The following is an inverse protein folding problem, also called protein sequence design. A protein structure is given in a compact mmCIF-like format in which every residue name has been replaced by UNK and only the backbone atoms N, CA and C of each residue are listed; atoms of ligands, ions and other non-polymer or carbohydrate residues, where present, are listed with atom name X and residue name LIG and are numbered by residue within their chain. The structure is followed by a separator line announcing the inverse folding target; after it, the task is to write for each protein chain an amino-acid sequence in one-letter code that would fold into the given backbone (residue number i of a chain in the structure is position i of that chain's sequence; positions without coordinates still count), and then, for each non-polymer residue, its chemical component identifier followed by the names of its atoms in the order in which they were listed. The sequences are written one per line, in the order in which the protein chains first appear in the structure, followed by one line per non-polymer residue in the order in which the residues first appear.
data_IF_690704421293
#
_entry.id   IF_690704421293
#
_cell.length_a   1.000
_cell.length_b   1.000
_cell.length_c   1.000
_cell.angle_alpha   90.00
_cell.angle_beta   90.00
_cell.angle_gamma   90.00
#
_symmetry.space_group_name_H-M   'P 1'
#
loop_
_entity.id
_entity.type
_entity.pdbx_description
1 polymer ?
#
# COMPACT_ATOMS: atom_id res chain seq x y z
N UNK A 1 39.76 15.85 -16.24
CA UNK A 1 38.38 16.49 -15.31
C UNK A 1 37.38 15.36 -16.00
N UNK A 2 36.99 15.18 -17.70
CA UNK A 2 36.15 14.30 -18.02
C UNK A 2 36.75 12.96 -17.86
N UNK A 3 37.51 11.91 -18.17
CA UNK A 3 37.55 11.12 -17.27
C UNK A 3 37.50 10.41 -16.17
N UNK A 4 37.57 10.95 -15.25
CA UNK A 4 37.19 11.07 -14.02
C UNK A 4 35.49 10.48 -13.42
N UNK A 5 35.06 11.75 -14.32
CA UNK A 5 33.36 11.71 -14.20
C UNK A 5 32.67 10.68 -14.77
N UNK A 6 32.87 10.12 -16.32
CA UNK A 6 32.37 8.95 -16.73
C UNK A 6 32.67 7.68 -16.11
N UNK A 7 34.24 7.78 -15.23
CA UNK A 7 34.22 6.41 -14.29
C UNK A 7 33.26 6.59 -12.91
N UNK A 8 33.10 7.32 -12.23
CA UNK A 8 31.76 7.98 -11.50
C UNK A 8 30.51 7.38 -11.57
N UNK A 9 30.71 8.13 -12.62
CA UNK A 9 28.98 7.47 -13.52
C UNK A 9 28.65 6.12 -13.90
N UNK A 10 29.67 5.17 -14.19
CA UNK A 10 29.80 4.05 -14.53
C UNK A 10 29.45 3.08 -12.64
N UNK A 11 30.61 3.60 -12.10
CA UNK A 11 30.21 2.54 -10.81
C UNK A 11 28.52 3.23 -10.07
N UNK A 12 28.57 4.24 -10.24
CA UNK A 12 26.78 4.54 -9.81
C UNK A 12 25.69 3.83 -10.54
N UNK A 13 26.34 3.72 -11.63
CA UNK A 13 24.87 2.96 -12.50
C UNK A 13 25.12 1.45 -11.78
N UNK A 14 26.74 0.82 -12.05
CA UNK A 14 26.69 -0.50 -11.29
C UNK A 14 26.06 -0.92 -9.99
N UNK A 15 26.42 0.51 -8.70
CA UNK A 15 25.67 0.23 -7.60
C UNK A 15 24.45 0.06 -7.67
N UNK A 16 23.42 1.17 -8.40
CA UNK A 16 22.41 1.41 -8.75
C UNK A 16 21.19 -0.24 -8.98
N UNK A 17 22.00 -0.35 -10.50
CA UNK A 17 21.64 -1.62 -11.17
C UNK A 17 21.74 -3.23 -10.00
N UNK A 18 22.96 -3.15 -9.45
CA UNK A 18 22.92 -4.45 -8.31
C UNK A 18 22.41 -4.05 -7.43
N UNK A 19 21.91 -2.98 -6.91
CA UNK A 19 20.84 -2.57 -5.35
C UNK A 19 19.29 -3.03 -6.13
N UNK A 20 18.90 -2.64 -7.70
CA UNK A 20 17.34 -3.05 -8.16
C UNK A 20 17.84 -4.63 -8.32
N UNK A 21 18.63 -5.04 -8.39
CA UNK A 21 19.15 -6.50 -9.23
C UNK A 21 18.65 -7.29 -7.58
N UNK A 22 19.06 -7.12 -6.60
CA UNK A 22 19.24 -7.62 -5.17
C UNK A 22 17.61 -7.13 -4.61
N UNK A 23 17.20 -6.16 -4.82
CA UNK A 23 15.55 -5.83 -4.30
C UNK A 23 14.64 -6.56 -5.04
N UNK A 24 14.81 -7.06 -6.37
CA UNK A 24 13.81 -7.59 -7.15
C UNK A 24 14.26 -8.69 -6.84
N UNK A 25 15.45 -9.54 -6.58
CA UNK A 25 15.40 -10.85 -6.08
C UNK A 25 14.34 -11.24 -4.75
N UNK A 26 14.62 -10.19 -3.77
CA UNK A 26 14.04 -10.49 -2.33
C UNK A 26 12.68 -10.21 -2.61
N UNK A 27 11.38 -9.47 -3.38
CA UNK A 27 10.51 -9.16 -3.72
C UNK A 27 9.93 -10.46 -4.27
N UNK A 28 10.53 -11.14 -5.68
CA UNK A 28 10.52 -12.16 -6.23
C UNK A 28 10.01 -13.34 -5.02
N UNK A 29 11.29 -13.69 -4.12
CA UNK A 29 11.38 -14.50 -3.24
C UNK A 29 9.70 -14.77 -1.96
N UNK A 30 10.04 -13.28 -1.76
CA UNK A 30 8.79 -12.78 -0.62
C UNK A 30 7.06 -13.77 -1.79
N UNK A 31 7.16 -13.33 -2.99
CA UNK A 31 5.59 -13.19 -3.55
C UNK A 31 5.92 -14.90 -3.36
N UNK A 32 6.85 -15.48 -4.50
CA UNK A 32 7.03 -16.70 -4.47
C UNK A 32 6.64 -17.43 -3.58
N UNK A 33 6.86 -17.59 -2.33
CA UNK A 33 6.91 -18.12 -0.81
C UNK A 33 5.38 -17.92 -0.49
N UNK A 34 5.46 -16.65 -0.17
CA UNK A 34 3.70 -15.96 -0.13
C UNK A 34 2.52 -16.65 -1.24
N UNK A 35 2.30 -17.08 -2.72
CA UNK A 35 2.18 -18.02 -3.46
C UNK A 35 2.06 -19.12 -3.28
N UNK A 36 2.68 -19.56 -2.69
CA UNK A 36 3.33 -21.11 -2.03
C UNK A 36 1.81 -21.62 -1.03
N UNK A 37 1.71 -20.63 -0.18
CA UNK A 37 0.78 -20.79 0.51
C UNK A 37 -0.49 -20.77 0.60
N UNK A 38 -1.09 -20.31 -0.70
CA UNK A 38 -2.28 -20.20 -1.26
C UNK A 38 -2.77 -21.43 -1.93
N UNK A 39 -1.53 -22.65 -2.22
CA UNK A 39 -1.67 -24.14 -3.06
C UNK A 39 -1.79 -25.07 -1.89
N UNK A 40 -2.97 -25.66 -2.15
CA UNK A 40 -3.07 -27.28 -1.19
C UNK A 40 -4.49 -26.82 -0.14
N UNK A 41 -4.92 -28.04 0.48
CA UNK A 41 -6.23 -27.84 1.00
C UNK A 41 -5.77 -27.01 2.38
N UNK A 42 -5.99 -25.87 2.24
CA UNK A 42 -6.32 -24.38 3.47
C UNK A 42 -7.28 -24.09 3.85
N UNK A 43 -7.84 -24.11 4.81
CA UNK A 43 -8.63 -23.16 5.74
C UNK A 43 -9.23 -21.49 4.78
N UNK A 44 -10.35 -21.36 4.69
CA UNK A 44 -10.45 -20.08 4.13
C UNK A 44 -9.56 -18.90 5.09
N UNK A 45 -9.70 -19.20 6.44
CA UNK A 45 -8.82 -18.49 7.71
C UNK A 45 -7.00 -18.38 7.05
N UNK A 46 -6.83 -19.18 6.33
CA UNK A 46 -5.47 -19.68 6.07
C UNK A 46 -5.67 -18.14 4.92
N UNK A 47 -5.58 -19.01 4.09
CA UNK A 47 -6.25 -18.18 2.30
C UNK A 47 -6.67 -16.58 2.94
N UNK A 48 -7.10 -16.04 3.94
CA UNK A 48 -7.51 -14.60 4.39
C UNK A 48 -6.67 -14.22 4.83
N UNK A 49 -5.79 -14.83 5.41
CA UNK A 49 -4.33 -14.15 6.44
C UNK A 49 -3.20 -13.88 5.08
N UNK A 50 -3.29 -15.29 4.23
CA UNK A 50 -2.12 -15.37 3.62
C UNK A 50 -2.50 -14.05 1.93
N UNK A 51 -3.70 -13.67 1.37
CA UNK A 51 -4.13 -12.86 0.53
C UNK A 51 -3.76 -11.87 0.33
N UNK A 52 -3.76 -10.88 1.49
CA UNK A 52 -2.78 -9.28 2.26
C UNK A 52 -1.26 -9.35 1.23
N UNK A 53 -0.89 -10.59 2.07
CA UNK A 53 1.04 -10.39 1.74
C UNK A 53 0.87 -10.65 0.18
N UNK A 54 0.60 -11.82 -0.41
CA UNK A 54 0.36 -11.65 -2.09
C UNK A 54 -0.15 -10.68 -2.60
N UNK A 55 -1.20 -9.79 -2.83
CA UNK A 55 -1.70 -8.95 -2.53
C UNK A 55 -0.34 -7.39 -2.87
N UNK A 56 0.01 -7.26 -1.56
CA UNK A 56 0.98 -6.33 -1.21
C UNK A 56 2.17 -6.74 -2.24
N UNK A 57 2.84 -8.11 -2.50
CA UNK A 57 4.21 -8.24 -2.83
C UNK A 57 3.80 -8.65 -4.51
N UNK A 58 2.73 -8.90 -4.95
CA UNK A 58 2.52 -8.93 -6.46
C UNK A 58 2.23 -7.66 -7.21
N UNK A 59 2.36 -6.42 -6.32
CA UNK A 59 1.85 -4.94 -6.40
C UNK A 59 3.67 -4.48 -6.86
N UNK A 60 4.38 -4.49 -5.84
CA UNK A 60 5.61 -4.59 -5.68
C UNK A 60 6.29 -4.92 -6.72
N UNK A 61 6.04 -6.35 -7.30
CA UNK A 61 6.44 -6.95 -8.31
C UNK A 61 5.92 -6.61 -9.99
N UNK A 62 5.33 -5.42 -9.87
CA UNK A 62 4.63 -5.01 -11.38
C UNK A 62 3.87 -5.95 -11.46
N UNK A 63 3.39 -7.17 -10.53
CA UNK A 63 2.40 -8.19 -10.94
C UNK A 63 0.52 -7.67 -11.01
N UNK A 64 0.46 -6.80 -11.91
CA UNK A 64 -1.01 -5.86 -11.21
C UNK A 64 -2.34 -6.74 -11.56
N UNK A 65 -2.09 -7.35 -12.44
CA UNK A 65 -3.03 -8.61 -12.32
C UNK A 65 -3.41 -9.86 -11.44
N UNK A 66 -2.27 -9.82 -10.93
CA UNK A 66 -2.56 -10.81 -9.77
C UNK A 66 -2.60 -9.91 -8.47
N UNK A 67 -1.68 -8.55 -7.96
CA UNK A 67 -2.40 -7.84 -7.38
C UNK A 67 -3.95 -7.70 -7.27
N UNK A 68 -4.56 -7.48 -8.56
CA UNK A 68 -6.18 -7.03 -8.50
C UNK A 68 -6.42 -8.14 -7.91
N UNK A 69 -6.10 -9.36 -8.56
CA UNK A 69 -6.98 -10.29 -8.24
C UNK A 69 -6.95 -10.91 -6.71
N UNK A 70 -5.52 -10.95 -5.83
CA UNK A 70 -5.81 -11.34 -4.82
C UNK A 70 -6.04 -10.23 -4.04
N UNK A 71 -6.22 -9.16 -4.59
CA UNK A 71 -7.03 -7.65 -3.40
C UNK A 71 -8.45 -8.12 -3.45
N UNK A 72 -8.91 -8.22 -4.95
CA UNK A 72 -10.33 -8.37 -4.93
C UNK A 72 -10.73 -9.73 -3.96
N UNK A 73 -9.97 -10.94 -3.89
CA UNK A 73 -10.83 -12.16 -3.41
C UNK A 73 -10.11 -11.79 -1.87
N UNK A 74 -9.42 -11.07 -1.27
CA UNK A 74 -9.15 -10.70 0.12
C UNK A 74 -10.42 -9.53 0.52
N UNK A 75 -11.01 -8.47 0.04
CA UNK A 75 -11.87 -8.41 0.25
C UNK A 75 -13.23 -8.86 -0.23
N UNK A 76 -13.75 -10.15 -0.91
CA UNK A 76 -14.60 -10.93 -0.77
C UNK A 76 -14.65 -11.83 -0.25
N UNK A 77 -13.47 -12.27 0.87
CA UNK A 77 -13.61 -13.08 2.00
C UNK A 77 -13.46 -12.48 3.49
N UNK A 78 -13.24 -11.60 2.84
CA UNK A 78 -13.17 -10.43 4.79
C UNK A 78 -14.63 -10.65 5.31
N UNK A 79 -15.45 -10.72 4.64
CA UNK A 79 -17.32 -10.45 5.33
C UNK A 79 -17.48 -11.87 5.96
N UNK A 80 -16.53 -12.92 5.83
CA UNK A 80 -16.97 -14.21 6.73
C UNK A 80 -15.80 -14.14 7.98
N UNK A 81 -14.98 -12.96 8.12
CA UNK A 81 -14.27 -13.16 9.35
C UNK A 81 -14.46 -11.81 10.07
N UNK A 82 -15.36 -10.96 10.09
CA UNK A 82 -16.00 -9.92 10.82
C UNK A 82 -15.37 -9.43 12.00
N UNK A 83 -15.32 -10.95 12.91
CA UNK A 83 -14.81 -10.79 14.52
C UNK A 83 -13.22 -11.45 14.68
N UNK A 84 -12.72 -11.56 13.11
CA UNK A 84 -11.19 -11.97 13.28
C UNK A 84 -10.45 -10.76 13.71
N UNK A 85 -9.41 -10.83 14.20
CA UNK A 85 -7.93 -9.19 14.71
C UNK A 85 -7.71 -8.43 13.49
N UNK A 86 -7.80 -9.11 12.35
CA UNK A 86 -6.58 -8.98 10.93
C UNK A 86 -8.43 -8.40 10.06
N UNK A 87 -9.24 -8.33 9.85
CA UNK A 87 -10.25 -7.69 9.23
C UNK A 87 -10.29 -6.51 8.79
N UNK A 88 -9.87 -5.43 9.78
CA UNK A 88 -10.01 -4.04 9.39
C UNK A 88 -8.52 -3.96 8.33
N UNK A 89 -7.24 -4.44 8.54
CA UNK A 89 -6.30 -4.14 7.69
C UNK A 89 -6.88 -5.44 6.35
N UNK A 90 -7.46 -6.17 6.15
CA UNK A 90 -7.84 -6.51 5.13
C UNK A 90 -8.59 -5.96 4.16
N UNK A 91 -9.68 -5.03 5.00
CA UNK A 91 -10.47 -4.07 3.89
C UNK A 91 -9.59 -2.69 4.04
N UNK A 92 -8.80 -2.74 4.53
CA UNK A 92 -7.43 -1.33 4.62
C UNK A 92 -6.73 -1.14 3.09
N UNK A 93 -5.96 -2.72 3.43
CA UNK A 93 -4.58 -3.10 2.29
C UNK A 93 -5.47 -3.63 0.87
N UNK A 94 -6.39 -4.42 0.67
CA UNK A 94 -6.76 -5.10 -0.17
C UNK A 94 -7.32 -3.40 -0.80
N UNK A 95 -8.20 -2.46 -0.56
CA UNK A 95 -8.51 -1.12 -1.19
C UNK A 95 -7.48 -0.67 -1.35
N UNK A 96 -5.95 -0.85 -0.94
CA UNK A 96 -5.18 0.32 -1.02
C UNK A 96 -4.24 -0.41 -2.45
N UNK A 97 -4.40 -1.99 -2.31
CA UNK A 97 -3.71 -2.58 -3.49
C UNK A 97 -4.45 -2.01 -4.86
N UNK A 98 -5.42 -2.12 -4.59
CA UNK A 98 -6.52 -1.99 -5.85
C UNK A 98 -6.57 -0.45 -6.30
N UNK A 99 -6.10 0.46 -5.53
CA UNK A 99 -6.58 1.65 -5.89
C UNK A 99 -5.11 2.03 -6.00
N UNK A 100 -3.84 1.47 -5.62
CA UNK A 100 -3.15 1.52 -6.32
C UNK A 100 -2.36 1.29 -7.87
N UNK A 101 -3.24 -0.40 -8.14
CA UNK A 101 -3.50 -0.55 -9.62
C UNK A 101 -4.09 0.50 -10.17
N UNK A 102 -5.47 0.88 -9.62
CA UNK A 102 -6.31 1.70 -10.42
C UNK A 102 -5.77 2.81 -10.84
N UNK A 103 -4.95 3.35 -9.95
CA UNK A 103 -4.22 4.67 -10.78
C UNK A 103 -2.94 4.52 -11.54
N UNK A 104 -2.06 3.34 -11.35
CA UNK A 104 -1.81 2.87 -11.97
C UNK A 104 -1.78 2.44 -14.00
N UNK A 105 -3.21 2.00 -13.89
CA UNK A 105 -3.71 2.30 -14.75
C UNK A 105 -4.79 3.37 -15.48
N UNK A 106 -4.38 4.49 -14.98
CA UNK A 106 -4.98 5.68 -15.17
C UNK A 106 -6.79 6.16 -15.03
N UNK A 107 -7.17 5.37 -14.07
CA UNK A 107 -8.23 5.04 -13.45
C UNK A 107 -8.36 5.44 -12.27
N UNK A 108 -8.15 7.03 -12.25
CA UNK A 108 -8.30 8.27 -11.31
C UNK A 108 -9.46 7.99 -10.42
N UNK A 109 -10.33 7.71 -11.03
CA UNK A 109 -11.45 8.07 -10.13
C UNK A 109 -11.85 6.62 -9.34
N UNK A 110 -11.68 5.49 -9.99
CA UNK A 110 -11.56 4.32 -9.04
C UNK A 110 -10.25 4.64 -8.25
N UNK A 111 -9.41 4.95 -8.37
CA UNK A 111 -8.34 4.87 -7.00
C UNK A 111 -8.97 5.64 -5.87
N UNK A 112 -9.52 7.03 -6.49
CA UNK A 112 -10.21 7.68 -5.32
C UNK A 112 -11.43 7.11 -4.61
N UNK A 113 -12.10 6.34 -5.02
CA UNK A 113 -12.83 5.50 -4.39
C UNK A 113 -12.47 4.49 -3.05
N UNK A 114 -10.94 3.91 -4.28
CA UNK A 114 -10.67 2.68 -3.32
C UNK A 114 -9.80 3.12 -2.17
N UNK A 115 -9.55 4.51 -1.99
CA UNK A 115 -8.76 5.35 -1.19
C UNK A 115 -10.14 5.03 -0.10
N UNK A 116 -11.21 5.93 -0.34
CA UNK A 116 -11.83 6.21 0.76
C UNK A 116 -12.60 5.11 1.87
N UNK A 117 -12.69 3.76 0.77
CA UNK A 117 -12.98 2.56 0.90
C UNK A 117 -12.56 1.75 2.19
N UNK A 118 -10.58 2.35 1.35
CA UNK A 118 -9.96 1.90 2.68
C UNK A 118 -10.03 2.48 3.93
N UNK A 119 -10.10 3.27 3.92
CA UNK A 119 -10.93 4.38 5.33
C UNK A 119 -12.02 4.24 5.97
N UNK A 120 -12.91 3.71 5.73
CA UNK A 120 -13.89 2.84 5.79
C UNK A 120 -13.82 1.60 6.72
N UNK A 121 -12.70 1.38 7.31
CA UNK A 121 -12.57 0.13 7.90
C UNK A 121 -12.79 0.53 9.11
N UNK A 122 -13.52 -0.21 9.83
CA UNK A 122 -13.28 -0.59 11.54
C UNK A 122 -11.81 -0.66 12.29
N UNK A 123 -10.45 -0.73 11.39
CA UNK A 123 -9.84 -0.46 12.60
C UNK A 123 -9.46 -1.89 12.45
N UNK A 124 -8.21 -2.27 13.32
CA UNK A 124 -7.06 -3.28 13.69
C UNK A 124 -6.03 -2.83 15.23
N UNK A 125 -5.70 -3.82 15.31
CA UNK A 125 -4.95 -3.55 16.38
C UNK A 125 -3.48 -3.12 16.02
N UNK A 126 -3.22 -3.05 14.33
CA UNK A 126 -1.95 -2.66 13.89
C UNK A 126 -2.63 -1.59 13.43
N UNK A 127 -3.60 -0.65 12.54
CA UNK A 127 -4.06 0.23 12.39
C UNK A 127 -4.44 1.69 13.27
N UNK A 128 -4.83 0.96 14.74
CA UNK A 128 -4.76 1.83 15.42
C UNK A 128 -3.43 2.13 16.28
N UNK A 129 -2.61 1.49 16.28
CA UNK A 129 -1.09 1.80 17.00
C UNK A 129 -0.19 2.70 15.74
N UNK A 130 0.28 1.66 14.41
CA UNK A 130 1.45 2.16 13.74
C UNK A 130 0.18 3.18 12.88
N UNK A 131 -0.98 2.96 13.00
CA UNK A 131 -1.07 3.60 11.45
C UNK A 131 -1.87 3.11 10.20
N UNK A 132 -2.41 3.34 9.52
CA UNK A 132 -2.74 3.04 8.02
C UNK A 132 -1.61 3.32 6.88
N UNK A 133 -1.20 2.45 5.94
CA UNK A 133 -0.60 3.07 4.94
C UNK A 133 -1.00 3.98 3.76
N UNK A 134 -0.11 4.83 3.81
CA UNK A 134 -0.75 6.23 3.10
C UNK A 134 0.25 6.39 1.43
N UNK A 135 0.27 5.03 1.17
CA UNK A 135 1.01 5.32 0.23
C UNK A 135 0.56 5.48 -1.24
N UNK A 136 -0.37 4.97 -1.65
CA UNK A 136 -2.07 5.68 -2.05
C UNK A 136 -2.11 6.96 -2.39
N UNK A 137 -2.49 7.40 -0.89
CA UNK A 137 -2.98 8.60 -0.72
C UNK A 137 -1.50 9.70 -1.27
N UNK A 138 -0.39 9.30 -1.03
CA UNK A 138 0.57 10.04 -1.51
C UNK A 138 0.47 9.91 -3.14
N UNK A 139 0.60 8.64 -3.65
CA UNK A 139 0.24 8.94 -5.04
C UNK A 139 -0.62 9.46 -5.67
N UNK A 140 -1.76 10.02 -5.08
CA UNK A 140 -2.80 10.65 -5.38
C UNK A 140 -2.56 12.73 -5.21
N UNK A 141 -1.90 12.17 -4.21
CA UNK A 141 -1.42 13.81 -4.05
C UNK A 141 -0.46 14.57 -5.17
N UNK A 142 0.75 13.31 -5.09
CA UNK A 142 1.32 13.77 -6.59
C UNK A 142 1.16 13.91 -7.54
N UNK A 143 -0.26 13.65 -8.04
CA UNK A 143 -1.28 13.63 -9.14
C UNK A 143 -1.86 14.86 -9.01
N UNK A 144 -2.13 15.47 -7.76
CA UNK A 144 -2.58 16.96 -7.27
C UNK A 144 -4.05 16.72 -6.65
N UNK A 145 -4.34 15.54 -6.49
CA UNK A 145 -5.53 14.85 -6.24
C UNK A 145 -5.86 14.92 -4.57
N UNK A 146 -5.87 16.20 -4.26
CA UNK A 146 -5.60 16.73 -2.66
C UNK A 146 -7.19 16.36 -2.05
N UNK A 147 -8.40 16.93 -2.37
CA UNK A 147 -9.78 16.48 -1.59
C UNK A 147 -9.67 15.44 -0.83
N UNK A 148 -9.76 14.30 -1.99
CA UNK A 148 -9.85 13.04 -1.71
C UNK A 148 -9.12 12.67 -0.29
N UNK A 149 -7.70 13.02 -0.64
CA UNK A 149 -6.94 12.78 0.91
C UNK A 149 -7.44 13.10 1.49
N UNK A 150 -7.44 14.65 1.58
CA UNK A 150 -7.60 14.74 3.01
C UNK A 150 -9.19 14.28 3.94
N UNK A 151 -10.22 13.95 2.91
CA UNK A 151 -11.32 13.45 3.49
C UNK A 151 -10.82 11.61 3.93
N UNK A 152 -9.73 10.84 2.80
CA UNK A 152 -9.30 9.79 3.25
C UNK A 152 -8.92 9.93 4.73
N UNK A 153 -8.27 10.73 5.37
CA UNK A 153 -7.71 11.16 6.36
C UNK A 153 -8.60 11.62 7.57
N UNK A 154 -9.66 12.27 7.19
CA UNK A 154 -10.75 12.66 8.03
C UNK A 154 -11.49 11.51 8.40
N UNK A 155 -11.50 10.14 8.00
CA UNK A 155 -11.89 8.61 7.87
C UNK A 155 -11.08 8.05 9.12
N UNK A 156 -9.79 7.96 9.05
CA UNK A 156 -8.92 7.89 9.51
C UNK A 156 -8.50 7.76 11.16
N UNK A 157 -8.88 9.32 11.01
CA UNK A 157 -8.89 9.51 12.52
C UNK A 157 -10.06 9.16 13.59
N UNK A 158 -11.05 7.91 12.68
CA UNK A 158 -12.00 7.40 13.80
C UNK A 158 -11.07 6.28 14.52
N UNK A 159 -10.11 5.50 13.65
CA UNK A 159 -9.38 4.47 14.30
C UNK A 159 -7.92 4.86 14.72
N UNK A 160 -7.54 5.98 14.35
CA UNK A 160 -6.14 6.34 14.29
C UNK A 160 -6.12 7.78 15.49
N UNK A 161 -7.23 7.45 16.53
CA UNK A 161 -7.16 9.26 17.29
C UNK A 161 -6.28 9.54 17.95
N UNK A 162 -4.85 8.55 18.29
CA UNK A 162 -3.77 9.32 18.90
C UNK A 162 -2.88 10.07 18.04
N UNK A 163 -2.97 9.95 16.42
CA UNK A 163 -2.13 10.62 15.87
C UNK A 163 -3.10 11.74 14.91
N UNK A 164 -4.18 12.58 15.92
CA UNK A 164 -4.70 13.18 15.39
C UNK A 164 -3.70 14.50 15.19
N UNK A 165 -2.60 14.61 15.88
CA UNK A 165 -1.35 15.94 15.76
C UNK A 165 -0.91 16.01 14.23
N UNK A 166 -0.71 14.96 13.99
CA UNK A 166 0.12 14.17 12.88
C UNK A 166 -0.80 14.31 11.49
N UNK A 167 -2.11 14.07 11.67
CA UNK A 167 -3.20 14.07 10.67
C UNK A 167 -3.36 15.54 10.21
N UNK A 168 -3.36 16.40 11.76
CA UNK A 168 -4.15 18.09 11.31
C UNK A 168 -2.79 18.51 10.41
N UNK A 169 -1.32 18.12 10.59
CA UNK A 169 -0.05 18.75 10.44
C UNK A 169 -0.27 18.47 8.95
N UNK A 170 -0.20 17.33 9.19
CA UNK A 170 -0.65 16.65 7.21
C UNK A 170 -1.57 17.37 6.57
N UNK A 171 -2.76 17.57 7.04
CA UNK A 171 -4.08 18.08 6.29
C UNK A 171 -3.19 19.83 5.92
N UNK A 172 -3.27 20.23 6.85
CA UNK A 172 -2.30 21.33 6.59
C UNK A 172 -1.67 21.75 5.31
N UNK A 173 -0.46 20.80 5.40
CA UNK A 173 0.85 20.62 4.66
C UNK A 173 -0.09 20.63 2.72
N UNK A 174 -1.09 19.41 3.16
CA UNK A 174 -1.88 19.54 1.59
C UNK A 174 -3.03 20.74 1.33
N UNK A 175 -3.49 21.47 2.36
CA UNK A 175 -4.10 22.40 1.59
C UNK A 175 -3.17 23.73 1.14
N UNK A 176 -2.12 23.68 1.79
CA UNK A 176 -0.86 24.57 1.26
C UNK A 176 -0.61 24.06 -0.15
N UNK A 177 -0.68 22.70 -0.80
CA UNK A 177 -0.05 22.14 -1.90
C UNK A 177 1.01 21.58 -1.40
N UNK A 178 1.52 21.22 -0.47
CA UNK A 178 2.50 20.45 -0.18
C UNK A 178 2.37 18.77 -0.36
N UNK A 179 3.39 18.16 0.00
CA UNK A 179 3.21 16.78 -0.06
C UNK A 179 3.48 16.04 1.31
N UNK A 180 3.05 15.76 2.28
CA UNK A 180 3.85 16.02 3.59
C UNK A 180 4.83 14.47 3.38
N UNK A 181 5.64 14.54 4.07
CA UNK A 181 6.42 13.33 4.50
C UNK A 181 5.50 12.37 5.81
N UNK A 182 5.47 11.39 4.99
CA UNK A 182 4.44 10.09 5.64
C UNK A 182 5.28 8.82 6.54
N UNK A 183 6.63 9.64 5.52
CA UNK A 183 7.18 8.39 6.99
C UNK A 183 7.50 7.23 7.19
N UNK A 184 6.94 6.07 7.88
CA UNK A 184 6.96 4.57 8.06
C UNK A 184 5.72 4.34 7.47
N UNK A 185 4.71 5.09 7.44
CA UNK A 185 3.48 5.18 6.90
C UNK A 185 3.52 4.51 5.65
N UNK A 186 4.46 4.86 4.45
CA UNK A 186 4.87 4.85 3.14
C UNK A 186 5.32 2.87 2.83
N UNK A 187 5.33 2.18 3.83
CA UNK A 187 5.96 1.25 4.35
C UNK A 187 5.18 -0.05 4.05
N UNK A 188 5.15 -0.98 3.72
CA UNK A 188 4.11 -2.65 3.90
C UNK A 188 4.92 -3.42 5.19
#
# INVERSE_FOLDING_TARGET
MKLMALNIFLLLMMMFTFSAFVGAKSFQERLQKAESQLVGPRSDLDRFYNLDEVAKASFEMGAFEKAKKYASELLSLAPQFKSNWNYGNAIHDGNMVLGRVALHEGKVDDAKAFLLAAGKTPGSPQLDSFGPNLSLAKDLLEQGYKEVVIQYLDLCVIFWETHLVDIKKWKSEIDSGAVPDFGANLIY
#
